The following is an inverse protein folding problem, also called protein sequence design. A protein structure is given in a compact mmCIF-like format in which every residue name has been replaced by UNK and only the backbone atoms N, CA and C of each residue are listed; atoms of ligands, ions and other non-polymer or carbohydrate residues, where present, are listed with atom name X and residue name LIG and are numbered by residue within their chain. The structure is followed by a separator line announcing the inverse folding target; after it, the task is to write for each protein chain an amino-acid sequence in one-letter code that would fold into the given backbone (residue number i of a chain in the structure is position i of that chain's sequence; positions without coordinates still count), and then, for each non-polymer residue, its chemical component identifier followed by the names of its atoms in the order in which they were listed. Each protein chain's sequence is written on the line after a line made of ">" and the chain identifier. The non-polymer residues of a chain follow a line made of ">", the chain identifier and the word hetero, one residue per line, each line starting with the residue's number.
data_IF_776917229073
#
_entry.id   IF_776917229073
#
_cell.length_a   1.000
_cell.length_b   1.000
_cell.length_c   1.000
_cell.angle_alpha   90.00
_cell.angle_beta   90.00
_cell.angle_gamma   90.00
#
_symmetry.space_group_name_H-M   'P 1'
#
loop_
_entity.id
_entity.type
_entity.pdbx_description
1 polymer ?
#
# COMPACT_ATOMS: atom_id res chain seq x y z
N UNK A 1 14.24 17.52 -21.21
CA UNK A 1 13.81 16.55 -20.29
C UNK A 1 12.32 17.19 -20.21
N UNK A 2 11.31 16.85 -20.58
CA UNK A 2 9.68 17.52 -20.71
C UNK A 2 9.21 16.99 -19.14
N UNK A 3 8.66 18.06 -18.41
CA UNK A 3 8.06 16.96 -17.75
C UNK A 3 6.92 16.84 -17.64
N UNK A 4 6.62 15.83 -17.34
CA UNK A 4 4.85 15.24 -17.71
C UNK A 4 3.89 15.52 -16.74
N UNK A 5 3.46 16.94 -17.27
CA UNK A 5 2.52 17.48 -16.59
C UNK A 5 1.05 16.98 -16.37
N UNK A 6 0.70 16.37 -14.74
CA UNK A 6 -0.34 15.85 -15.05
C UNK A 6 -1.68 16.68 -15.60
N UNK A 7 -2.72 15.38 -16.52
CA UNK A 7 -3.66 16.05 -17.72
C UNK A 7 -4.71 16.97 -16.39
N UNK A 8 -5.18 17.90 -16.95
CA UNK A 8 -6.51 18.43 -16.04
C UNK A 8 -7.25 17.69 -15.18
N UNK A 9 -7.56 16.77 -15.99
CA UNK A 9 -8.70 15.62 -15.62
C UNK A 9 -7.94 15.01 -14.54
N UNK A 10 -6.65 14.77 -14.10
CA UNK A 10 -5.89 14.00 -13.19
C UNK A 10 -6.04 15.30 -12.26
N UNK A 11 -6.00 16.51 -12.48
CA UNK A 11 -6.18 17.35 -11.25
C UNK A 11 -7.18 17.81 -10.65
N UNK A 12 -8.70 17.27 -11.56
CA UNK A 12 -9.61 17.49 -11.18
C UNK A 12 -9.99 16.52 -10.53
N UNK A 13 -9.54 15.01 -10.61
CA UNK A 13 -9.90 14.13 -9.88
C UNK A 13 -9.60 14.06 -8.67
N UNK A 14 -8.42 14.67 -8.60
CA UNK A 14 -7.28 15.17 -7.22
C UNK A 14 -8.47 16.00 -6.20
N UNK A 15 -9.20 16.72 -7.00
CA UNK A 15 -10.40 17.55 -6.00
C UNK A 15 -11.32 17.14 -5.39
N UNK A 16 -11.66 16.15 -6.01
CA UNK A 16 -12.94 14.88 -5.59
C UNK A 16 -12.40 14.42 -4.08
N UNK A 17 -11.24 13.75 -4.30
CA UNK A 17 -10.40 13.75 -3.09
C UNK A 17 -10.14 14.75 -1.94
N UNK A 18 -10.90 16.01 -1.33
CA UNK A 18 -10.17 16.64 -0.89
C UNK A 18 -10.83 16.42 0.84
N UNK A 19 -11.75 15.54 1.03
CA UNK A 19 -12.12 15.16 2.56
C UNK A 19 -11.10 13.94 2.56
N UNK A 20 -10.56 12.97 1.84
CA UNK A 20 -9.15 12.41 2.06
C UNK A 20 -7.97 13.01 2.34
N UNK A 21 -7.45 14.39 1.76
CA UNK A 21 -6.77 15.13 2.02
C UNK A 21 -7.21 15.71 3.58
N UNK A 22 -7.79 15.93 3.90
CA UNK A 22 -7.69 16.45 5.50
C UNK A 22 -7.82 15.42 6.92
N UNK A 23 -8.31 14.12 6.12
CA UNK A 23 -8.12 12.91 6.82
C UNK A 23 -6.47 12.65 7.09
N UNK A 24 -5.68 12.85 5.50
CA UNK A 24 -4.48 12.19 5.98
C UNK A 24 -3.82 13.69 6.45
N UNK A 25 -4.15 14.55 6.38
CA UNK A 25 -3.45 16.03 7.46
C UNK A 25 -3.56 15.63 8.70
N UNK A 26 -4.90 15.37 9.48
CA UNK A 26 -4.88 14.70 10.74
C UNK A 26 -4.07 13.59 11.49
N UNK A 27 -3.51 12.94 10.25
CA UNK A 27 -2.85 11.55 10.62
C UNK A 27 -1.19 11.83 10.42
N UNK A 28 -0.81 13.40 10.08
CA UNK A 28 0.16 13.31 9.46
C UNK A 28 1.65 12.84 10.82
N UNK A 29 2.19 12.26 10.05
CA UNK A 29 3.87 11.82 11.54
C UNK A 29 2.67 10.58 12.23
N UNK A 30 1.80 10.14 12.15
CA UNK A 30 1.45 8.96 13.15
C UNK A 30 0.56 9.39 14.11
N UNK A 31 0.06 10.90 14.21
CA UNK A 31 -0.94 11.81 15.14
C UNK A 31 -2.19 11.05 15.26
N UNK A 32 -3.08 10.79 16.02
CA UNK A 32 -4.66 10.19 15.66
C UNK A 32 -4.29 8.67 15.31
N UNK A 33 -3.33 7.88 15.09
CA UNK A 33 -3.07 6.22 15.07
C UNK A 33 -2.95 5.98 16.31
N UNK A 34 -4.69 5.43 16.76
CA UNK A 34 -4.30 4.99 18.17
C UNK A 34 -3.80 2.93 18.13
N UNK A 35 -3.79 2.71 16.78
CA UNK A 35 -3.53 1.60 16.64
C UNK A 35 -1.64 1.28 16.78
N UNK A 36 -1.00 0.96 17.92
CA UNK A 36 0.41 0.19 18.06
C UNK A 36 1.10 0.08 16.98
N UNK A 37 0.23 -1.06 16.43
CA UNK A 37 1.38 -1.24 15.41
C UNK A 37 1.02 -0.27 14.31
N UNK A 38 0.28 0.12 14.13
CA UNK A 38 0.48 0.53 12.92
C UNK A 38 0.97 2.08 13.24
N UNK A 39 1.02 2.53 14.28
CA UNK A 39 1.85 3.69 14.52
C UNK A 39 3.19 3.48 13.95
N UNK A 40 3.46 2.36 15.20
CA UNK A 40 5.01 1.48 14.46
C UNK A 40 5.56 2.01 13.29
N UNK A 41 4.82 0.93 12.63
CA UNK A 41 4.91 1.31 11.05
C UNK A 41 4.80 2.48 10.30
N UNK A 42 4.46 3.20 10.97
CA UNK A 42 4.69 5.41 10.58
C UNK A 42 6.02 5.93 10.68
N UNK A 43 5.78 4.89 12.39
CA UNK A 43 7.34 5.43 12.42
C UNK A 43 9.09 4.73 11.76
N UNK A 44 8.22 3.90 11.89
CA UNK A 44 10.07 2.97 11.81
C UNK A 44 10.02 2.41 9.90
N UNK A 45 9.11 2.54 9.47
CA UNK A 45 8.35 2.53 7.75
C UNK A 45 8.38 3.81 7.15
N UNK A 46 7.29 4.29 6.86
CA UNK A 46 6.91 5.38 5.92
C UNK A 46 7.90 6.83 6.52
N UNK A 47 8.55 6.73 7.36
CA UNK A 47 8.96 8.33 7.62
C UNK A 47 10.22 7.79 7.49
N UNK A 48 10.96 6.87 7.11
CA UNK A 48 12.29 6.60 6.87
C UNK A 48 12.33 6.95 5.49
N UNK A 49 14.05 7.18 4.92
CA UNK A 49 14.18 7.77 3.44
C UNK A 49 15.21 6.97 3.32
N UNK A 50 15.84 6.08 3.80
CA UNK A 50 16.95 4.57 3.65
C UNK A 50 16.49 3.42 3.84
N UNK A 51 17.44 2.75 3.36
CA UNK A 51 17.08 1.06 3.56
C UNK A 51 17.60 0.93 5.02
N UNK A 52 16.74 0.26 5.64
CA UNK A 52 17.70 -0.29 7.25
C UNK A 52 17.28 -1.65 7.38
N UNK A 53 16.91 -2.47 5.82
CA UNK A 53 17.41 -3.73 5.93
C UNK A 53 18.44 -4.29 5.45
N UNK A 54 19.26 -5.35 5.47
CA UNK A 54 20.25 -5.96 4.54
C UNK A 54 20.43 -6.04 3.36
N UNK A 55 18.74 -7.42 3.25
CA UNK A 55 18.26 -8.06 2.01
C UNK A 55 17.63 -6.77 1.54
N UNK A 56 18.03 -6.69 0.18
CA UNK A 56 17.23 -5.29 -0.57
C UNK A 56 16.88 -6.15 -1.75
N UNK A 57 16.55 -7.35 -1.71
CA UNK A 57 15.84 -7.96 -3.07
C UNK A 57 14.38 -7.64 -3.55
N UNK A 58 13.80 -6.87 -2.71
CA UNK A 58 12.25 -6.50 -2.91
C UNK A 58 12.69 -5.09 -3.48
N UNK A 59 13.40 -4.93 -2.97
CA UNK A 59 13.68 -3.12 -3.19
C UNK A 59 14.45 -3.22 -4.99
N UNK A 60 15.28 -4.04 -5.24
CA UNK A 60 15.83 -4.37 -6.57
C UNK A 60 14.70 -4.58 -7.42
N UNK A 61 13.79 -5.47 -6.87
CA UNK A 61 12.87 -6.00 -7.86
C UNK A 61 12.02 -4.84 -8.23
N UNK A 62 11.31 -4.03 -7.31
CA UNK A 62 10.46 -3.07 -7.47
C UNK A 62 11.13 -1.88 -8.29
N UNK A 63 12.09 -1.64 -8.40
CA UNK A 63 12.84 -0.63 -9.62
C UNK A 63 13.33 -1.24 -10.41
N UNK A 64 13.46 -2.21 -10.86
CA UNK A 64 13.37 -2.59 -12.63
C UNK A 64 11.92 -2.88 -12.88
N UNK A 65 11.22 -2.25 -11.82
CA UNK A 65 9.92 -2.59 -12.56
C UNK A 65 9.68 -1.06 -12.63
N UNK A 66 10.34 0.26 -12.66
CA UNK A 66 10.10 1.48 -12.64
C UNK A 66 9.23 1.78 -11.36
N UNK A 67 9.30 1.53 -10.35
CA UNK A 67 8.61 2.32 -9.44
C UNK A 67 9.28 2.72 -8.32
N UNK A 68 8.83 3.86 -8.14
CA UNK A 68 9.47 4.78 -7.60
C UNK A 68 10.35 5.16 -5.92
N UNK A 69 11.42 5.11 -6.31
CA UNK A 69 12.69 5.13 -5.26
C UNK A 69 11.75 4.96 -3.67
N UNK A 70 11.29 5.79 -3.67
CA UNK A 70 10.49 6.07 -2.00
C UNK A 70 9.45 4.95 -1.63
N UNK A 71 8.74 4.22 -2.83
CA UNK A 71 8.21 3.45 -2.16
C UNK A 71 8.84 1.83 -2.51
N UNK A 72 9.53 1.62 -3.06
CA UNK A 72 10.52 0.39 -2.91
C UNK A 72 11.22 0.39 -1.85
N UNK A 73 12.09 1.80 -0.99
CA UNK A 73 12.91 1.67 0.15
C UNK A 73 11.43 1.40 1.43
N UNK A 74 10.01 1.98 1.18
CA UNK A 74 9.49 1.52 2.05
C UNK A 74 8.65 -0.02 2.35
N UNK A 75 8.92 -0.52 0.96
CA UNK A 75 8.02 -1.44 1.14
C UNK A 75 8.76 -2.72 1.24
N UNK A 76 10.53 -2.17 0.77
CA UNK A 76 11.58 -3.28 1.52
C UNK A 76 11.34 -3.13 3.13
N UNK A 77 11.44 -1.80 3.70
CA UNK A 77 11.84 -1.87 5.18
C UNK A 77 10.11 -2.25 5.85
N UNK A 78 9.45 -2.24 4.81
CA UNK A 78 8.34 -3.09 5.23
C UNK A 78 8.42 -4.52 5.47
N UNK A 79 8.63 -5.18 4.67
CA UNK A 79 9.35 -6.75 4.59
C UNK A 79 10.19 -7.10 6.43
N UNK A 80 11.34 -5.98 5.84
CA UNK A 80 12.05 -6.27 6.88
C UNK A 80 11.58 -6.21 8.39
N UNK A 81 10.85 -4.86 8.97
CA UNK A 81 9.99 -4.60 9.91
C UNK A 81 8.95 -5.61 10.62
N UNK A 82 8.36 -6.49 9.34
CA UNK A 82 7.05 -7.23 9.84
C UNK A 82 7.53 -8.59 9.78
N UNK A 83 9.03 -8.87 9.28
CA UNK A 83 9.37 -10.16 9.51
C UNK A 83 8.95 -10.88 8.30
N UNK A 84 8.35 -10.60 7.01
CA UNK A 84 8.20 -11.46 5.92
C UNK A 84 9.79 -12.10 5.74
N UNK A 85 9.43 -13.16 5.49
CA UNK A 85 10.32 -13.81 4.93
C UNK A 85 10.77 -14.00 3.42
N UNK A 86 9.53 -14.16 2.63
CA UNK A 86 8.72 -14.43 1.16
C UNK A 86 8.44 -13.34 0.71
N UNK A 87 8.09 -12.76 -0.50
CA UNK A 87 7.39 -11.97 -0.83
C UNK A 87 7.14 -11.75 -2.84
N UNK A 88 5.79 -11.69 -3.19
CA UNK A 88 5.86 -11.95 -4.21
C UNK A 88 4.83 -10.40 -5.05
N UNK A 89 5.87 -10.57 -6.42
CA UNK A 89 5.48 -9.12 -7.41
C UNK A 89 4.34 -9.83 -8.42
N UNK A 90 2.85 -8.99 -8.21
CA UNK A 90 2.01 -9.95 -9.02
C UNK A 90 1.86 -11.27 -9.25
N UNK A 91 2.42 -11.78 -8.07
CA UNK A 91 1.97 -13.74 -8.06
C UNK A 91 1.60 -13.95 -7.00
N UNK A 92 0.82 -15.18 -6.09
CA UNK A 92 0.21 -15.44 -5.11
C UNK A 92 0.97 -16.46 -4.61
N UNK A 93 1.83 -17.40 -4.83
CA UNK A 93 2.66 -18.71 -4.79
C UNK A 93 3.73 -17.94 -3.63
N UNK A 94 4.12 -18.79 -2.27
CA UNK A 94 5.15 -19.11 -1.63
C UNK A 94 5.10 -17.88 -1.35
N UNK A 95 4.50 -17.05 -0.79
CA UNK A 95 4.75 -15.60 -0.29
C UNK A 95 4.29 -15.15 1.32
N UNK A 96 4.69 -14.83 2.17
CA UNK A 96 4.27 -13.71 3.12
C UNK A 96 3.97 -12.37 3.01
N UNK A 97 3.72 -12.09 1.60
CA UNK A 97 3.67 -10.40 1.26
C UNK A 97 3.56 -10.14 -0.18
N UNK A 98 2.49 -9.59 -0.79
CA UNK A 98 2.24 -9.66 -2.10
C UNK A 98 1.77 -8.39 -2.04
N UNK A 99 2.55 -8.17 -3.60
CA UNK A 99 2.57 -6.97 -4.25
C UNK A 99 1.93 -6.78 -5.32
N UNK A 100 0.60 -5.99 -5.81
CA UNK A 100 -0.34 -6.20 -6.76
C UNK A 100 0.52 -4.61 -7.47
N UNK A 101 0.87 -4.81 -8.17
CA UNK A 101 1.47 -3.54 -9.24
C UNK A 101 0.41 -3.05 -10.19
N UNK A 102 0.76 -2.04 -11.22
CA UNK A 102 -0.30 -1.77 -12.07
C UNK A 102 -0.33 -2.62 -13.50
N UNK A 103 0.46 -3.92 -13.37
CA UNK A 103 0.19 -5.38 -14.47
C UNK A 103 -1.03 -5.94 -13.83
N UNK A 104 -1.21 -5.93 -12.27
CA UNK A 104 -2.63 -6.69 -12.10
C UNK A 104 -3.64 -5.77 -12.27
N UNK A 105 -4.42 -6.20 -13.28
CA UNK A 105 -5.67 -5.20 -13.93
C UNK A 105 -6.73 -4.93 -12.49
N UNK A 106 -7.50 -4.00 -12.28
CA UNK A 106 -8.32 -3.15 -11.55
C UNK A 106 -9.52 -4.78 -11.19
N UNK A 107 -9.86 -5.15 -12.34
CA UNK A 107 -11.15 -6.75 -12.13
C UNK A 107 -10.05 -7.56 -11.83
N UNK A 108 -8.58 -7.98 -11.55
CA UNK A 108 -7.99 -9.21 -11.36
C UNK A 108 -7.38 -8.74 -9.76
N UNK A 109 -7.74 -7.99 -9.05
CA UNK A 109 -7.54 -7.47 -7.44
C UNK A 109 -8.57 -8.61 -6.96
N UNK A 110 -9.43 -9.01 -6.72
CA UNK A 110 -10.53 -9.69 -5.63
C UNK A 110 -9.88 -10.92 -5.42
N UNK A 111 -9.26 -12.08 -6.44
CA UNK A 111 -8.49 -12.99 -6.27
C UNK A 111 -7.31 -12.69 -5.08
N UNK A 112 -6.60 -11.49 -5.23
CA UNK A 112 -5.59 -11.42 -4.34
C UNK A 112 -5.83 -11.41 -2.77
N UNK A 113 -7.21 -10.27 -3.09
CA UNK A 113 -7.69 -10.28 -1.72
C UNK A 113 -7.78 -11.24 -1.04
N UNK A 114 -8.82 -12.36 -1.71
CA UNK A 114 -8.97 -13.78 -1.07
C UNK A 114 -8.67 -14.57 -0.68
N UNK A 115 -7.41 -14.53 -2.01
CA UNK A 115 -5.60 -15.68 -1.48
C UNK A 115 -5.40 -14.89 -0.72
N UNK A 116 -5.29 -13.70 -0.07
CA UNK A 116 -3.87 -13.13 0.72
C UNK A 116 -4.76 -13.33 1.99
N UNK A 117 -6.56 -13.30 2.09
CA UNK A 117 -7.26 -13.71 3.54
C UNK A 117 -7.25 -15.21 3.57
N UNK A 118 -7.21 -16.22 2.67
CA UNK A 118 -7.43 -17.88 3.40
C UNK A 118 -6.05 -17.78 3.56
N UNK A 119 -4.85 -17.59 3.44
CA UNK A 119 -3.46 -17.66 3.83
C UNK A 119 -3.02 -16.62 4.60
N UNK A 120 -3.46 -15.65 5.17
CA UNK A 120 -3.59 -14.66 6.37
C UNK A 120 -2.19 -13.71 5.62
N UNK A 121 -2.10 -13.81 4.93
CA UNK A 121 -0.90 -12.67 4.26
C UNK A 121 -1.26 -11.62 3.98
N UNK A 122 -0.63 -10.22 4.45
CA UNK A 122 -0.30 -9.56 3.77
C UNK A 122 -0.41 -8.81 2.38
N UNK A 123 -1.18 -8.03 1.92
CA UNK A 123 -1.22 -7.46 0.38
C UNK A 123 -1.43 -6.16 -0.06
N UNK A 124 -0.50 -5.67 -0.37
CA UNK A 124 -0.36 -4.24 -1.32
C UNK A 124 -0.50 -4.33 -2.26
N UNK A 125 -1.51 -2.84 -2.38
CA UNK A 125 -1.71 -2.56 -3.88
C UNK A 125 -1.66 -1.19 -4.44
N UNK A 126 -0.90 -1.00 -5.22
CA UNK A 126 0.01 -0.44 -6.09
C UNK A 126 -0.99 0.75 -6.36
N UNK A 127 -0.87 2.13 -6.23
CA UNK A 127 -1.39 3.50 -7.17
C UNK A 127 -2.78 3.05 -7.06
N UNK A 128 -3.57 2.13 -5.67
CA UNK A 128 -5.16 2.82 -5.85
C UNK A 128 -5.93 3.86 -6.48
N UNK A 129 -5.49 4.96 -6.45
CA UNK A 129 -5.78 6.32 -7.15
C UNK A 129 -5.08 6.24 -8.48
N UNK A 130 -4.88 5.06 -9.24
CA UNK A 130 -4.38 5.55 -10.45
C UNK A 130 -5.43 6.02 -11.45
N UNK A 131 -6.65 5.36 -11.22
CA UNK A 131 -8.54 5.71 -12.24
C UNK A 131 -9.70 5.29 -11.30
N UNK A 132 -10.56 5.88 -11.67
CA UNK A 132 -11.85 5.54 -11.21
C UNK A 132 -12.17 4.18 -10.96
N UNK A 133 -11.70 3.27 -11.74
CA UNK A 133 -12.65 1.81 -11.67
C UNK A 133 -11.34 1.30 -10.35
N UNK A 134 -10.18 1.76 -10.83
CA UNK A 134 -9.38 0.85 -9.68
C UNK A 134 -9.82 1.17 -8.27
N UNK A 135 -9.82 2.35 -8.01
CA UNK A 135 -9.73 3.32 -7.10
C UNK A 135 -11.55 2.65 -6.68
N UNK A 136 -12.66 2.71 -7.10
CA UNK A 136 -13.80 1.90 -6.46
C UNK A 136 -13.90 0.41 -6.06
N UNK A 137 -12.63 0.26 -6.98
CA UNK A 137 -12.81 -1.61 -6.64
C UNK A 137 -11.56 -1.58 -5.13
N UNK A 138 -10.81 -0.53 -5.03
CA UNK A 138 -10.18 -0.50 -3.70
C UNK A 138 -10.74 -0.31 -2.39
N UNK A 139 -11.82 0.85 -2.71
CA UNK A 139 -12.62 1.11 -1.81
C UNK A 139 -13.52 -0.18 -1.40
N UNK A 140 -14.44 -0.58 -2.23
CA UNK A 140 -14.82 -1.89 -1.99
C UNK A 140 -14.27 -3.00 -1.24
N UNK A 141 -12.92 -3.09 -1.26
CA UNK A 141 -11.85 -3.89 -0.63
C UNK A 141 -11.68 -3.43 0.69
N UNK A 142 -11.61 -2.42 1.11
CA UNK A 142 -11.19 -1.59 2.08
C UNK A 142 -12.84 -1.53 3.27
N UNK A 143 -13.68 -1.30 2.59
CA UNK A 143 -15.29 -1.26 3.19
C UNK A 143 -15.53 -2.79 3.57
N UNK A 144 -15.04 -3.56 2.89
CA UNK A 144 -15.53 -4.98 2.92
C UNK A 144 -14.57 -6.02 4.36
N UNK A 145 -13.46 -5.83 4.13
CA UNK A 145 -11.88 -6.43 4.30
C UNK A 145 -12.29 -5.97 6.08
N UNK A 146 -12.07 -7.33 6.91
CA UNK A 146 -12.56 -7.72 8.21
C UNK A 146 -11.35 -7.12 9.18
N UNK A 147 -9.90 -6.64 8.96
CA UNK A 147 -8.97 -6.43 9.59
C UNK A 147 -8.11 -5.11 9.13
N UNK A 148 -7.19 -4.95 9.32
CA UNK A 148 -6.93 -3.46 9.56
C UNK A 148 -6.17 -3.30 8.18
N UNK A 149 -6.88 -1.98 8.01
CA UNK A 149 -6.29 -1.80 6.19
C UNK A 149 -5.50 -0.16 6.35
N UNK A 150 -4.49 -0.08 5.68
CA UNK A 150 -3.92 1.34 5.79
C UNK A 150 -3.40 1.80 4.40
N UNK A 151 -3.97 3.08 4.19
CA UNK A 151 -4.14 3.88 2.92
C UNK A 151 -2.56 4.82 2.98
N UNK A 152 -1.29 4.28 2.17
CA UNK A 152 -0.86 5.83 1.98
C UNK A 152 -0.92 6.41 1.13
N UNK A 153 -1.92 6.75 0.64
CA UNK A 153 -2.16 6.93 -1.00
C UNK A 153 -0.98 6.61 -1.96
N UNK A 154 -0.24 6.41 -1.67
CA UNK A 154 1.03 5.36 -2.99
C UNK A 154 0.65 4.04 -3.02
N UNK A 155 0.11 3.39 -1.84
CA UNK A 155 -0.20 1.77 -2.03
C UNK A 155 -1.67 1.95 -0.60
N UNK A 156 -2.04 1.00 -0.91
CA UNK A 156 -2.87 0.50 -0.10
C UNK A 156 -2.46 -1.17 0.27
N UNK A 157 -2.29 -0.65 2.05
CA UNK A 157 -2.08 -1.99 2.68
C UNK A 157 -3.07 -2.94 3.20
N UNK A 158 -3.40 -4.39 2.98
CA UNK A 158 -4.54 -4.84 3.90
C UNK A 158 -3.91 -6.02 4.66
N UNK A 159 -4.09 -5.55 5.78
CA UNK A 159 -3.48 -6.97 6.68
C UNK A 159 -4.26 -8.14 6.75
N UNK A 160 -4.05 -8.92 6.97
CA UNK A 160 -5.11 -10.50 7.14
C UNK A 160 -4.70 -10.88 8.63
N UNK A 161 -4.15 -10.42 9.23
CA UNK A 161 -3.96 -10.95 10.95
C UNK A 161 -4.66 -10.65 11.59
N UNK A 162 -4.79 -10.67 13.41
CA UNK A 162 -5.96 -10.74 14.18
C UNK A 162 -5.89 -9.53 14.66
N UNK A 163 -5.73 -8.14 13.85
CA UNK A 163 -5.81 -7.21 14.29
C UNK A 163 -7.63 -6.80 13.68
N UNK A 164 -8.28 -5.84 15.02
CA UNK A 164 -9.42 -5.66 14.75
C UNK A 164 -9.48 -4.59 13.29
N UNK A 165 -10.79 -4.64 12.60
CA UNK A 165 -11.27 -4.00 11.82
C UNK A 165 -10.87 -2.22 11.94
N UNK A 166 -10.00 -1.60 11.35
CA UNK A 166 -9.50 -0.61 11.32
C UNK A 166 -9.00 0.11 9.90
N UNK A 167 -9.26 1.48 9.40
CA UNK A 167 -8.82 2.22 8.40
C UNK A 167 -8.43 3.23 8.56
N UNK A 168 -7.01 2.99 8.60
CA UNK A 168 -6.13 4.36 8.55
C UNK A 168 -5.58 4.89 7.31
N UNK A 169 -6.26 6.44 6.96
CA UNK A 169 -6.04 7.21 5.83
C UNK A 169 -4.38 8.12 5.88
N UNK A 170 -3.58 7.89 5.73
CA UNK A 170 -2.15 8.47 5.99
C UNK A 170 -2.03 9.40 4.82
#
# INVERSE_FOLDING_TARGET
>A
MKKSGRTLKARLYGLKHLSSRLKRARHFRGHGVHSPYVYNIVRKVFMQRELLAERCDLYAALKERGIAERRCVQLQNLVAHCGYEAWGIDRMEECDFIVCTMATAYDHLQPYVDYAREHRLTLCILDPYNNANRWEVCRGIVERHPSTTVDNRAYLLVFNNHLPKQVFVL
#
